data_IF_753677109020
#
_entry.id   IF_753677109020
#
_cell.length_a   1.000
_cell.length_b   1.000
_cell.length_c   1.000
_cell.angle_alpha   90.00
_cell.angle_beta   90.00
_cell.angle_gamma   90.00
#
_symmetry.space_group_name_H-M   'P 1'
#
loop_
_entity.id
_entity.type
_entity.pdbx_description
1 polymer ?
#
# COMPACT_ATOMS: atom_id res chain seq x y z
N UNK A 1 25.00 -59.65 -4.17
CA UNK A 1 25.48 -58.71 -3.70
C UNK A 1 26.63 -57.35 -4.37
N UNK A 2 26.99 -56.09 -3.77
CA UNK A 2 27.35 -55.21 -4.11
C UNK A 2 27.36 -54.35 -5.32
N UNK A 3 27.03 -53.29 -4.89
CA UNK A 3 26.82 -52.01 -5.57
C UNK A 3 28.16 -51.83 -6.38
N UNK A 4 27.93 -50.75 -7.88
CA UNK A 4 28.04 -49.70 -7.90
C UNK A 4 28.18 -49.05 -9.35
N UNK A 5 27.58 -47.56 -8.88
CA UNK A 5 27.49 -46.89 -9.94
C UNK A 5 26.77 -46.33 -11.20
N UNK A 6 26.13 -45.17 -11.72
CA UNK A 6 25.70 -44.73 -12.70
C UNK A 6 24.36 -44.52 -13.06
N UNK A 7 23.47 -43.17 -11.85
CA UNK A 7 22.65 -43.11 -12.61
C UNK A 7 22.31 -41.91 -13.30
N UNK A 8 22.03 -42.08 -14.56
CA UNK A 8 21.75 -41.57 -15.80
C UNK A 8 21.67 -40.20 -15.45
N UNK A 9 21.95 -38.96 -16.23
CA UNK A 9 21.77 -37.52 -15.85
C UNK A 9 20.83 -36.99 -17.08
N UNK A 10 19.57 -37.87 -17.02
CA UNK A 10 18.58 -37.45 -18.49
C UNK A 10 17.35 -37.24 -17.52
N UNK A 11 16.91 -37.21 -16.08
CA UNK A 11 15.36 -36.85 -15.57
C UNK A 11 15.38 -35.84 -15.26
N UNK A 12 16.34 -34.59 -14.95
CA UNK A 12 16.48 -33.30 -14.58
C UNK A 12 16.18 -32.18 -15.72
N UNK A 13 16.70 -32.06 -16.63
CA UNK A 13 15.70 -31.28 -17.64
C UNK A 13 14.39 -31.30 -18.29
N UNK A 14 13.90 -32.37 -17.96
CA UNK A 14 12.07 -32.38 -18.66
C UNK A 14 11.39 -31.24 -17.27
N UNK A 15 11.83 -31.37 -15.72
CA UNK A 15 10.77 -30.78 -14.98
C UNK A 15 11.30 -29.32 -14.67
N UNK A 16 12.65 -28.16 -15.73
CA UNK A 16 13.09 -27.38 -15.76
C UNK A 16 12.08 -26.35 -16.77
N UNK A 17 11.62 -27.02 -17.41
CA UNK A 17 10.68 -26.16 -18.95
C UNK A 17 9.16 -26.15 -18.37
N UNK A 18 8.90 -27.08 -17.72
CA UNK A 18 7.19 -26.69 -17.06
C UNK A 18 6.98 -26.07 -16.08
N UNK A 19 7.94 -25.10 -15.37
CA UNK A 19 7.78 -24.73 -13.90
C UNK A 19 8.38 -23.10 -14.66
N UNK A 20 8.62 -22.48 -15.97
CA UNK A 20 8.97 -21.93 -16.24
C UNK A 20 7.54 -20.95 -17.44
N UNK A 21 6.36 -21.43 -16.92
CA UNK A 21 5.34 -20.78 -17.52
C UNK A 21 4.64 -20.02 -16.52
N UNK A 22 4.95 -19.80 -15.08
CA UNK A 22 5.01 -18.45 -14.82
C UNK A 22 4.03 -17.25 -15.54
N UNK A 23 3.47 -17.09 -15.84
CA UNK A 23 3.20 -15.63 -16.51
C UNK A 23 3.97 -14.83 -15.49
N UNK A 24 4.76 -13.98 -16.74
CA UNK A 24 5.10 -12.57 -16.12
C UNK A 24 4.60 -12.05 -15.26
N UNK A 25 4.32 -11.52 -14.36
CA UNK A 25 3.46 -10.36 -14.02
C UNK A 25 3.48 -9.21 -15.20
N UNK A 26 2.95 -9.52 -16.01
CA UNK A 26 3.05 -7.96 -16.79
C UNK A 26 3.10 -6.51 -16.47
N UNK A 27 3.87 -6.34 -17.08
CA UNK A 27 4.79 -5.35 -16.73
C UNK A 27 3.43 -3.96 -17.63
N UNK A 28 2.73 -2.91 -16.81
CA UNK A 28 1.86 -2.20 -17.75
C UNK A 28 2.98 -1.56 -18.87
N UNK A 29 2.25 -1.72 -19.78
CA UNK A 29 2.68 -1.05 -21.07
C UNK A 29 2.13 0.83 -21.54
N UNK A 30 2.28 1.33 -21.34
CA UNK A 30 2.05 2.87 -21.96
C UNK A 30 3.04 3.59 -23.14
N UNK A 31 1.97 3.52 -24.11
CA UNK A 31 2.43 4.33 -25.12
C UNK A 31 1.59 5.46 -25.19
N UNK A 32 2.95 6.86 -25.29
CA UNK A 32 3.14 8.05 -25.06
C UNK A 32 2.29 8.23 -26.65
N UNK A 33 1.34 8.90 -26.55
CA UNK A 33 1.05 9.92 -27.89
C UNK A 33 0.13 11.41 -27.82
N UNK A 34 0.50 12.34 -28.96
CA UNK A 34 -0.04 13.50 -28.93
C UNK A 34 -1.50 13.43 -29.05
N UNK A 35 -2.60 13.48 -29.18
CA UNK A 35 -4.00 14.09 -29.20
C UNK A 35 -4.35 15.28 -29.46
N UNK A 36 -4.88 16.09 -30.49
CA UNK A 36 -5.21 16.84 -30.74
C UNK A 36 -6.51 17.26 -29.49
N UNK A 37 -6.81 18.51 -29.53
CA UNK A 37 -8.35 18.85 -28.55
C UNK A 37 -9.30 18.32 -29.46
N UNK A 38 -9.16 18.26 -30.91
CA UNK A 38 -10.50 18.05 -31.66
C UNK A 38 -10.54 16.65 -31.65
N UNK A 39 -9.30 15.88 -31.84
CA UNK A 39 -9.65 14.19 -31.39
C UNK A 39 -10.80 13.70 -30.11
N UNK A 40 -9.84 14.62 -28.96
CA UNK A 40 -10.18 14.24 -27.70
C UNK A 40 -11.88 14.32 -27.37
N UNK A 41 -11.95 15.43 -28.64
CA UNK A 41 -13.76 15.85 -28.29
C UNK A 41 -14.61 14.88 -29.02
N UNK A 42 -13.98 14.37 -30.18
CA UNK A 42 -14.27 13.05 -31.07
C UNK A 42 -14.81 11.36 -30.61
N UNK A 43 -13.51 11.51 -29.32
CA UNK A 43 -13.69 10.22 -28.73
C UNK A 43 -14.59 10.47 -27.26
N UNK A 44 -15.15 11.72 -27.05
CA UNK A 44 -15.82 12.11 -25.71
C UNK A 44 -16.89 10.71 -25.37
N UNK A 45 -17.37 10.37 -26.26
CA UNK A 45 -18.53 9.04 -26.01
C UNK A 45 -17.88 8.06 -25.88
N UNK A 46 -16.47 7.79 -26.28
CA UNK A 46 -15.74 6.80 -26.04
C UNK A 46 -14.88 6.78 -24.72
N UNK A 47 -14.80 7.84 -23.82
CA UNK A 47 -13.94 7.60 -23.07
C UNK A 47 -14.91 7.76 -21.74
N UNK A 48 -14.59 7.01 -20.73
CA UNK A 48 -15.29 6.19 -19.45
C UNK A 48 -14.69 7.58 -18.47
N UNK A 49 -15.23 8.59 -18.25
CA UNK A 49 -14.78 9.44 -17.08
C UNK A 49 -15.05 8.98 -15.57
N UNK A 50 -16.35 7.74 -15.40
CA UNK A 50 -16.83 7.44 -13.96
C UNK A 50 -15.83 5.97 -13.45
N UNK A 51 -14.75 5.73 -13.70
CA UNK A 51 -14.14 4.18 -13.06
C UNK A 51 -14.87 4.20 -11.68
N UNK A 52 -15.08 3.31 -10.88
CA UNK A 52 -15.53 2.71 -9.94
C UNK A 52 -15.35 3.53 -8.31
N UNK A 53 -13.46 3.86 -8.83
CA UNK A 53 -12.91 4.41 -7.89
C UNK A 53 -13.00 5.90 -7.51
N UNK A 54 -13.51 6.68 -8.12
CA UNK A 54 -14.03 8.13 -8.93
C UNK A 54 -14.43 8.66 -7.36
N UNK A 55 -13.73 10.08 -7.17
CA UNK A 55 -14.26 11.11 -6.31
C UNK A 55 -14.85 12.24 -7.36
N UNK A 56 -16.27 12.72 -6.97
CA UNK A 56 -16.84 13.17 -7.93
C UNK A 56 -16.39 14.79 -8.40
N UNK A 57 -16.80 15.44 -9.12
CA UNK A 57 -16.74 16.64 -9.86
C UNK A 57 -15.69 17.57 -8.80
N UNK A 58 -14.39 17.67 -9.22
CA UNK A 58 -13.87 18.68 -8.18
C UNK A 58 -12.70 20.19 -8.55
N UNK A 59 -13.36 20.50 -9.71
CA UNK A 59 -12.61 21.63 -10.39
C UNK A 59 -13.79 22.82 -10.17
N UNK A 60 -13.15 24.01 -9.48
CA UNK A 60 -14.30 24.97 -9.54
C UNK A 60 -13.98 26.03 -10.51
N UNK A 61 -15.05 26.74 -11.31
CA UNK A 61 -15.18 27.67 -12.51
C UNK A 61 -13.33 28.16 -12.62
N UNK A 62 -12.92 28.78 -11.38
CA UNK A 62 -11.41 29.36 -12.05
C UNK A 62 -10.55 28.26 -12.57
N UNK A 63 -10.57 27.09 -11.59
CA UNK A 63 -9.28 26.41 -12.54
C UNK A 63 -9.50 25.36 -13.76
N UNK A 64 -11.22 25.64 -14.35
CA UNK A 64 -11.49 25.21 -15.53
C UNK A 64 -10.91 26.14 -17.03
N UNK A 65 -11.56 28.10 -16.14
CA UNK A 65 -10.75 28.75 -17.03
C UNK A 65 -9.53 28.78 -17.23
N UNK A 66 -8.51 28.88 -16.48
CA UNK A 66 -7.24 28.60 -16.13
C UNK A 66 -6.48 27.35 -17.10
N UNK A 67 -7.32 26.82 -17.23
CA UNK A 67 -6.89 24.94 -18.17
C UNK A 67 -7.07 25.76 -19.96
N UNK A 68 -8.35 26.47 -19.89
CA UNK A 68 -8.82 26.89 -21.22
C UNK A 68 -7.62 27.93 -21.59
N UNK A 69 -7.88 29.16 -20.87
CA UNK A 69 -6.22 30.49 -20.93
C UNK A 69 -5.02 29.17 -21.28
N UNK A 70 -4.27 28.21 -20.71
CA UNK A 70 -3.35 28.07 -21.03
C UNK A 70 -2.93 27.20 -22.21
N UNK A 71 -4.26 26.61 -22.88
CA UNK A 71 -4.18 25.76 -24.32
C UNK A 71 -4.23 27.06 -25.32
N UNK A 72 -5.03 28.40 -25.14
CA UNK A 72 -4.94 28.99 -25.95
C UNK A 72 -3.71 30.37 -26.20
N UNK A 73 -2.99 30.05 -24.69
CA UNK A 73 -1.82 30.52 -24.81
C UNK A 73 -0.54 29.67 -25.43
N UNK A 74 -0.72 28.65 -25.76
CA UNK A 74 0.14 27.67 -25.96
C UNK A 74 0.93 26.89 -24.50
N UNK A 75 0.88 27.25 -23.76
CA UNK A 75 1.48 26.99 -22.58
C UNK A 75 0.88 25.51 -22.24
N UNK A 76 2.31 24.47 -21.83
CA UNK A 76 2.58 23.08 -21.88
C UNK A 76 0.74 22.58 -20.41
N UNK A 77 0.29 21.55 -20.80
CA UNK A 77 -1.01 20.88 -20.34
C UNK A 77 -0.28 19.42 -19.09
N UNK A 78 -0.76 19.66 -18.05
CA UNK A 78 -0.41 18.08 -17.44
C UNK A 78 -0.95 16.73 -19.13
N UNK A 79 -0.43 16.04 -19.00
CA UNK A 79 -0.94 14.44 -19.82
C UNK A 79 -2.21 13.62 -19.10
N UNK A 80 -2.76 13.39 -20.25
CA UNK A 80 -4.17 12.10 -19.83
C UNK A 80 -3.65 10.96 -20.05
N UNK A 81 -3.94 10.23 -18.61
CA UNK A 81 -4.37 8.91 -18.97
C UNK A 81 -5.57 8.22 -18.98
N UNK A 82 -4.96 7.52 -20.04
CA UNK A 82 -6.09 6.52 -20.89
C UNK A 82 -5.80 5.28 -21.11
N UNK A 83 -6.35 4.41 -20.07
CA UNK A 83 -6.08 3.03 -20.36
C UNK A 83 -7.15 2.40 -21.28
N UNK A 84 -6.97 1.55 -22.20
CA UNK A 84 -7.47 0.89 -23.37
C UNK A 84 -8.67 -0.64 -22.78
N UNK A 85 -9.56 0.08 -22.91
CA UNK A 85 -10.61 -1.63 -22.83
C UNK A 85 -10.40 -2.47 -23.79
N UNK A 86 -11.39 -3.25 -23.43
CA UNK A 86 -11.65 -4.31 -24.39
C UNK A 86 -12.22 -4.07 -25.35
N UNK A 87 -12.23 -4.39 -27.21
CA UNK A 87 -13.20 -4.52 -27.65
C UNK A 87 -14.35 -5.13 -27.63
N UNK A 88 -15.60 -4.51 -28.25
CA UNK A 88 -16.99 -4.49 -28.09
C UNK A 88 -17.79 -4.14 -26.97
N UNK A 89 -17.23 -3.58 -25.94
CA UNK A 89 -17.79 -2.88 -24.59
C UNK A 89 -18.12 -1.20 -25.47
N UNK A 90 -19.03 -0.43 -24.32
CA UNK A 90 -19.78 0.52 -24.44
C UNK A 90 -18.54 1.88 -24.51
N UNK A 91 -17.57 1.59 -24.40
CA UNK A 91 -15.83 2.98 -23.73
C UNK A 91 -14.99 2.28 -24.31
N UNK A 92 -14.03 2.52 -25.68
CA UNK A 92 -12.59 2.43 -25.95
C UNK A 92 -11.75 2.33 -24.84
N UNK A 93 -11.70 3.39 -24.11
CA UNK A 93 -10.65 3.86 -22.81
C UNK A 93 -11.55 4.35 -21.53
N UNK A 94 -10.90 3.88 -20.65
CA UNK A 94 -11.09 4.90 -19.34
C UNK A 94 -10.10 5.46 -18.98
N UNK A 95 -10.87 7.14 -18.36
CA UNK A 95 -9.93 7.72 -17.71
C UNK A 95 -9.38 7.61 -16.67
N UNK A 96 -7.91 7.15 -16.52
CA UNK A 96 -7.34 7.20 -15.37
C UNK A 96 -6.39 8.15 -14.58
N UNK A 97 -6.46 9.18 -15.46
CA UNK A 97 -6.05 10.65 -14.74
C UNK A 97 -6.10 11.54 -15.70
N UNK A 98 -6.33 13.30 -15.46
CA UNK A 98 -6.94 14.29 -16.26
C UNK A 98 -8.61 14.01 -16.73
N UNK A 99 -8.97 13.55 -15.91
CA UNK A 99 -10.89 13.25 -15.87
C UNK A 99 -11.36 15.29 -16.09
N UNK A 100 -10.65 15.69 -14.86
CA UNK A 100 -11.70 17.45 -15.11
C UNK A 100 -10.63 18.32 -15.88
N UNK A 101 -9.66 18.15 -16.44
CA UNK A 101 -9.10 18.57 -17.87
C UNK A 101 -10.13 18.39 -19.27
N UNK A 102 -10.13 16.49 -19.13
CA UNK A 102 -11.22 16.12 -20.38
C UNK A 102 -12.62 16.97 -20.22
N UNK A 103 -13.41 16.80 -19.23
CA UNK A 103 -14.39 17.73 -18.14
C UNK A 103 -14.35 19.17 -18.52
N UNK A 104 -13.30 19.97 -18.73
CA UNK A 104 -13.16 21.52 -18.51
C UNK A 104 -13.02 22.03 -20.34
N UNK A 105 -12.69 21.02 -21.17
CA UNK A 105 -12.45 20.92 -22.46
C UNK A 105 -13.64 20.51 -23.35
N UNK A 106 -14.09 19.72 -22.90
CA UNK A 106 -15.73 19.16 -23.21
C UNK A 106 -16.72 20.15 -23.21
N UNK A 107 -16.75 20.68 -21.71
CA UNK A 107 -17.51 21.57 -21.46
C UNK A 107 -17.32 22.70 -22.05
N UNK A 108 -16.24 23.52 -21.90
CA UNK A 108 -16.14 24.64 -23.22
C UNK A 108 -16.19 24.27 -24.57
N UNK A 109 -16.20 23.12 -25.14
CA UNK A 109 -16.70 23.76 -26.86
C UNK A 109 -18.22 23.22 -26.39
N UNK A 110 -18.84 22.74 -25.86
CA UNK A 110 -20.46 22.57 -25.07
C UNK A 110 -21.37 23.84 -25.59
N UNK A 111 -22.33 24.00 -26.20
CA UNK A 111 -23.11 24.71 -25.93
C UNK A 111 -23.74 24.93 -24.84
N UNK A 112 -23.81 26.66 -24.58
CA UNK A 112 -24.43 26.17 -22.77
C UNK A 112 -25.81 25.85 -22.95
N UNK A 113 -26.10 25.13 -22.38
CA UNK A 113 -27.47 24.25 -22.31
C UNK A 113 -28.02 24.70 -20.67
N UNK A 114 -29.41 25.40 -20.78
CA UNK A 114 -30.27 25.25 -19.54
C UNK A 114 -30.65 23.86 -18.67
N UNK A 115 -30.54 22.56 -19.44
CA UNK A 115 -30.96 22.19 -19.11
C UNK A 115 -29.61 20.60 -18.73
N UNK A 116 -29.77 20.23 -18.12
CA UNK A 116 -28.68 19.95 -16.93
C UNK A 116 -27.97 18.51 -17.87
N UNK A 117 -26.70 18.96 -17.73
CA UNK A 117 -25.60 17.62 -18.18
C UNK A 117 -24.55 18.02 -18.91
N UNK A 118 -23.92 19.02 -19.40
CA UNK A 118 -23.18 19.77 -19.78
C UNK A 118 -23.07 21.87 -19.73
N UNK A 119 -21.91 21.33 -18.71
CA UNK A 119 -22.33 22.84 -18.40
C UNK A 119 -21.31 23.50 -19.08
N UNK A 120 -21.86 23.95 -20.04
CA UNK A 120 -21.33 25.18 -21.07
C UNK A 120 -20.64 26.53 -20.47
N UNK A 121 -19.56 27.10 -20.74
CA UNK A 121 -18.75 28.06 -20.01
C UNK A 121 -17.71 29.16 -20.53
N UNK A 122 -18.01 30.36 -20.04
CA UNK A 122 -17.19 31.46 -20.78
C UNK A 122 -16.05 31.57 -19.53
N UNK A 123 -15.00 32.21 -20.66
CA UNK A 123 -13.88 32.41 -19.78
C UNK A 123 -13.70 33.61 -19.02
N UNK A 124 -14.97 33.93 -17.54
CA UNK A 124 -15.00 34.66 -16.88
C UNK A 124 -14.32 34.36 -15.92
N UNK A 125 -13.40 35.85 -15.49
CA UNK A 125 -12.04 35.39 -14.41
C UNK A 125 -11.83 37.04 -13.59
N UNK A 126 -11.55 36.80 -12.45
CA UNK A 126 -11.47 38.63 -12.20
C UNK A 126 -10.19 38.03 -11.30
N UNK A 127 -9.02 38.92 -11.22
CA UNK A 127 -9.17 40.10 -12.59
C UNK A 127 -9.35 39.43 -14.30
N UNK A 128 -10.39 40.00 -15.26
CA UNK A 128 -10.09 39.73 -16.44
C UNK A 128 -9.11 39.14 -17.29
N UNK A 129 -9.34 38.23 -18.00
CA UNK A 129 -7.99 37.67 -18.39
C UNK A 129 -7.06 38.38 -19.72
N UNK A 130 -6.03 39.07 -19.90
CA UNK A 130 -5.56 39.24 -20.77
C UNK A 130 -5.80 39.14 -22.51
N UNK A 131 -6.08 39.86 -23.38
CA UNK A 131 -5.95 39.52 -24.63
C UNK A 131 -4.51 38.45 -24.89
N UNK A 132 -5.21 37.66 -26.13
CA UNK A 132 -3.74 36.68 -26.25
C UNK A 132 -3.42 37.47 -27.90
N UNK A 133 -2.38 37.36 -27.84
CA UNK A 133 -1.79 38.56 -29.21
C UNK A 133 -2.75 39.02 -29.95
N UNK A 134 -3.33 40.48 -28.69
CA UNK A 134 -4.12 41.64 -28.72
C UNK A 134 -5.67 41.18 -29.48
N UNK A 135 -6.03 39.95 -29.24
CA UNK A 135 -7.39 39.32 -29.36
C UNK A 135 -7.58 39.13 -27.88
N UNK A 136 -9.48 40.10 -27.68
CA UNK A 136 -9.71 39.92 -26.49
C UNK A 136 -10.27 38.45 -26.15
N UNK A 137 -10.14 37.50 -25.08
CA UNK A 137 -10.58 36.50 -24.50
C UNK A 137 -11.26 36.52 -23.40
N UNK A 138 -11.42 37.50 -22.71
CA UNK A 138 -12.47 37.34 -21.36
C UNK A 138 -13.80 37.81 -21.85
N UNK A 139 -14.55 36.56 -20.87
CA UNK A 139 -15.48 36.66 -20.93
C UNK A 139 -15.82 36.04 -22.23
N UNK A 140 -15.23 35.00 -22.63
CA UNK A 140 -15.86 34.57 -24.41
C UNK A 140 -15.69 32.81 -24.07
N UNK A 141 -16.87 32.51 -24.76
CA UNK A 141 -17.23 30.86 -24.91
C UNK A 141 -16.75 30.44 -26.46
N UNK A 142 -16.48 29.07 -25.92
CA UNK A 142 -15.55 28.73 -27.51
C UNK A 142 -16.53 29.44 -28.50
N UNK A 143 -17.75 29.67 -28.90
CA UNK A 143 -18.45 29.82 -29.99
C UNK A 143 -18.15 31.19 -30.60
N UNK A 144 -17.92 32.14 -29.43
CA UNK A 144 -17.14 33.37 -29.23
C UNK A 144 -15.89 34.22 -29.88
N UNK A 145 -15.13 32.34 -29.49
CA UNK A 145 -13.21 33.02 -30.25
C UNK A 145 -13.62 33.35 -31.55
N UNK A 146 -12.31 34.19 -31.80
CA UNK A 146 -11.91 34.15 -32.97
C UNK A 146 -11.59 33.23 -33.73
N UNK A 147 -11.72 32.80 -34.59
CA UNK A 147 -11.39 31.75 -36.10
C UNK A 147 -9.64 31.44 -35.80
N UNK A 148 -8.77 32.35 -35.12
CA UNK A 148 -7.34 31.84 -35.27
C UNK A 148 -7.12 31.29 -33.36
N UNK A 149 -8.02 31.80 -32.70
CA UNK A 149 -8.17 31.41 -31.23
C UNK A 149 -9.14 29.68 -31.59
N UNK A 150 -9.93 29.88 -32.12
CA UNK A 150 -10.60 28.31 -32.38
C UNK A 150 -9.83 27.34 -32.61
N UNK A 151 -9.09 27.96 -34.02
CA UNK A 151 -7.86 26.75 -34.95
C UNK A 151 -7.23 26.50 -33.87
N UNK A 152 -6.32 26.77 -33.18
CA UNK A 152 -5.08 27.30 -32.04
C UNK A 152 -5.89 26.21 -31.06
N UNK A 153 -6.93 26.42 -30.45
CA UNK A 153 -7.67 25.55 -29.08
C UNK A 153 -7.75 24.11 -29.78
N UNK A 154 -8.64 23.60 -31.13
CA UNK A 154 -8.97 22.79 -31.59
C UNK A 154 -7.67 21.84 -31.92
N UNK A 155 -6.61 22.25 -32.56
CA UNK A 155 -5.28 21.90 -33.17
C UNK A 155 -3.90 21.87 -32.11
N UNK A 156 -4.48 22.13 -30.67
CA UNK A 156 -3.29 21.87 -29.49
C UNK A 156 -3.33 20.78 -28.89
N UNK A 157 -2.46 20.06 -29.15
CA UNK A 157 -1.75 18.98 -29.06
C UNK A 157 -1.73 18.29 -27.00
N UNK A 158 -2.64 17.44 -26.60
CA UNK A 158 -2.35 17.11 -25.06
C UNK A 158 -1.79 15.89 -25.21
N UNK A 159 -0.57 15.91 -24.72
CA UNK A 159 0.00 14.54 -24.32
C UNK A 159 -0.90 13.59 -23.58
N UNK A 160 -1.19 12.07 -24.14
CA UNK A 160 -1.80 11.18 -23.64
C UNK A 160 -0.66 10.01 -23.29
N UNK A 161 -1.06 9.51 -22.06
CA UNK A 161 0.08 8.10 -21.76
C UNK A 161 -1.26 7.04 -21.92
N UNK A 162 -1.39 6.17 -23.01
CA UNK A 162 -2.08 5.15 -23.54
C UNK A 162 -1.62 3.93 -22.60
N UNK A 163 -2.35 3.24 -21.78
CA UNK A 163 -2.21 2.41 -21.15
C UNK A 163 -2.73 1.08 -21.68
N UNK A 164 -1.94 0.17 -22.67
CA UNK A 164 -2.22 -0.80 -23.56
C UNK A 164 -2.91 -2.19 -22.89
N UNK A 165 -1.64 -1.92 -22.14
CA UNK A 165 -1.65 -3.51 -21.16
C UNK A 165 -1.46 -3.27 -20.07
N UNK A 166 -1.84 -3.49 -18.55
CA UNK A 166 -1.93 -3.11 -17.23
C UNK A 166 -3.08 -4.28 -16.67
N UNK A 167 -2.66 -4.79 -15.28
CA UNK A 167 -3.53 -5.00 -13.95
C UNK A 167 -4.04 -4.00 -13.67
N UNK A 168 -5.55 -4.04 -12.90
CA UNK A 168 -6.47 -3.29 -11.36
C UNK A 168 -5.20 -2.21 -11.24
N UNK A 169 -4.26 -3.24 -10.27
CA UNK A 169 -3.55 -3.30 -9.18
C UNK A 169 -2.20 -1.88 -9.86
N UNK A 170 -1.65 -2.20 -11.15
CA UNK A 170 -1.09 -1.32 -11.82
C UNK A 170 -1.83 0.13 -11.71
N UNK A 171 -2.99 -0.17 -12.38
CA UNK A 171 -3.43 1.36 -12.87
C UNK A 171 -4.13 2.15 -11.00
N UNK A 172 -4.12 1.62 -10.75
CA UNK A 172 -4.57 2.19 -8.92
C UNK A 172 -3.35 2.31 -8.38
N UNK A 173 -2.06 2.02 -8.44
CA UNK A 173 -0.62 2.35 -8.09
C UNK A 173 -0.03 3.66 -8.88
N UNK A 174 -0.77 3.53 -10.21
CA UNK A 174 -0.14 4.75 -11.45
C UNK A 174 -0.90 6.15 -10.63
N UNK A 175 -2.21 5.30 -10.75
CA UNK A 175 -3.32 7.15 -10.27
C UNK A 175 -2.80 7.41 -8.97
N UNK A 176 -2.79 6.55 -7.62
CA UNK A 176 -2.53 7.14 -6.78
C UNK A 176 -0.37 8.10 -7.06
N UNK A 177 0.54 7.78 -7.87
CA UNK A 177 1.18 8.66 -7.73
C UNK A 177 0.53 9.82 -8.53
N UNK A 178 -0.02 9.31 -10.05
CA UNK A 178 -0.57 11.22 -10.24
C UNK A 178 -1.06 12.01 -9.83
N UNK A 179 -2.26 11.73 -8.31
CA UNK A 179 -2.66 12.70 -7.92
C UNK A 179 -2.29 13.02 -6.43
N UNK A 180 -0.63 13.12 -6.76
CA UNK A 180 0.20 13.91 -5.38
C UNK A 180 0.85 12.92 -4.54
N UNK A 181 1.43 11.72 -5.53
CA UNK A 181 2.90 11.38 -5.27
C UNK A 181 3.27 10.72 -3.75
N UNK A 182 1.91 9.82 -2.81
CA UNK A 182 2.04 8.60 -2.45
C UNK A 182 1.53 7.87 -2.16
N UNK A 183 2.14 6.50 -3.32
CA UNK A 183 1.66 5.30 -3.43
C UNK A 183 0.91 4.68 -1.94
N UNK A 184 -0.24 4.24 -2.03
CA UNK A 184 -1.00 3.35 -0.95
C UNK A 184 0.35 2.44 -0.65
N UNK A 185 0.27 2.63 0.98
CA UNK A 185 1.47 1.49 1.78
C UNK A 185 1.11 -0.08 1.43
N UNK A 186 1.66 -0.98 1.90
CA UNK A 186 1.62 -2.28 1.72
C UNK A 186 0.06 -2.28 2.58
N UNK A 187 0.29 -1.68 4.02
CA UNK A 187 -0.66 -2.00 4.70
C UNK A 187 -1.94 -1.19 4.35
N UNK A 188 -2.07 -0.04 3.69
CA UNK A 188 -3.44 1.06 2.92
C UNK A 188 -3.75 -0.06 1.87
N UNK A 189 -2.83 -0.91 1.11
CA UNK A 189 -3.30 -1.71 -0.23
C UNK A 189 -3.70 -2.70 0.67
N UNK A 190 -3.40 -3.52 1.33
CA UNK A 190 -4.26 -4.61 2.23
C UNK A 190 -5.30 -3.88 2.90
N UNK A 191 -5.47 -2.70 3.54
CA UNK A 191 -6.98 -2.52 4.18
C UNK A 191 -8.09 -2.50 3.09
N UNK A 192 -7.83 -1.69 1.82
CA UNK A 192 -8.31 -1.62 0.66
C UNK A 192 -9.02 -3.10 0.02
N UNK A 193 -8.29 -4.42 0.26
CA UNK A 193 -8.90 -5.55 -0.03
C UNK A 193 -10.28 -5.98 0.91
N UNK A 194 -11.03 -5.93 0.22
CA UNK A 194 -12.15 -6.09 1.15
C UNK A 194 -12.50 -7.46 1.18
N UNK A 195 -13.23 -8.28 2.91
CA UNK A 195 -13.16 -9.88 2.65
C UNK A 195 -13.07 -9.79 4.31
N UNK A 196 -13.66 -11.15 4.76
CA UNK A 196 -13.89 -11.07 6.09
C UNK A 196 -12.50 -11.41 6.79
N UNK A 197 -11.97 -11.65 6.76
CA UNK A 197 -10.27 -11.09 7.55
C UNK A 197 -9.56 -10.07 7.51
N UNK A 198 -10.08 -9.05 6.57
CA UNK A 198 -9.96 -7.55 6.47
C UNK A 198 -10.64 -6.89 7.77
N UNK A 199 -12.09 -7.45 7.75
CA UNK A 199 -13.27 -6.89 8.81
C UNK A 199 -12.59 -6.99 9.70
N UNK A 200 -12.33 -8.30 10.37
CA UNK A 200 -12.21 -8.81 11.29
C UNK A 200 -10.78 -8.11 12.12
N UNK A 201 -10.07 -8.15 11.15
CA UNK A 201 -8.68 -7.34 11.52
C UNK A 201 -8.93 -5.71 11.50
N UNK A 202 -9.61 -5.20 10.62
CA UNK A 202 -9.93 -3.62 11.33
C UNK A 202 -10.74 -3.38 12.50
N UNK A 203 -11.97 -4.39 12.89
CA UNK A 203 -12.62 -4.28 13.93
C UNK A 203 -11.86 -4.81 15.72
N UNK A 204 -11.15 -5.36 15.25
CA UNK A 204 -9.99 -5.66 16.38
C UNK A 204 -9.23 -4.28 16.30
N UNK A 205 -8.57 -3.61 15.46
CA UNK A 205 -8.22 -2.55 15.69
C UNK A 205 -8.86 -1.11 15.99
N UNK A 206 -10.18 -1.16 15.94
CA UNK A 206 -11.14 -0.79 16.73
C UNK A 206 -11.49 -0.53 17.89
N UNK A 207 -11.48 -1.31 18.40
CA UNK A 207 -12.11 -2.35 19.19
C UNK A 207 -11.17 -2.68 20.78
N UNK A 208 -9.91 -3.24 20.03
CA UNK A 208 -9.05 -3.92 21.74
C UNK A 208 -8.26 -2.88 22.02
N UNK A 209 -8.25 -3.13 23.25
CA UNK A 209 -7.46 -2.07 24.43
C UNK A 209 -6.77 -1.81 24.18
N UNK A 210 -5.58 -2.87 23.99
CA UNK A 210 -3.86 -2.46 22.80
C UNK A 210 -3.71 -1.29 21.91
N UNK A 211 -4.75 -1.26 20.67
CA UNK A 211 -4.73 -0.24 19.89
C UNK A 211 -5.70 1.17 20.57
N UNK A 212 -6.35 1.16 21.59
CA UNK A 212 -6.46 2.28 21.96
C UNK A 212 -5.61 3.37 23.01
N UNK A 213 -4.77 2.43 23.43
CA UNK A 213 -4.03 2.81 25.08
C UNK A 213 -2.83 2.82 24.47
N UNK A 214 -2.17 2.51 22.72
CA UNK A 214 -0.95 2.12 22.38
C UNK A 214 -0.06 3.60 22.19
N UNK A 215 0.99 4.01 22.19
CA UNK A 215 1.78 4.87 21.81
C UNK A 215 2.16 4.98 19.79
N UNK A 216 1.34 3.69 19.21
CA UNK A 216 2.14 3.77 18.22
C UNK A 216 0.86 4.84 17.32
N UNK A 217 1.50 5.48 16.45
CA UNK A 217 0.61 6.39 15.91
C UNK A 217 -0.20 5.96 14.78
N UNK A 218 -1.71 5.93 14.33
CA UNK A 218 -2.26 5.11 13.30
C UNK A 218 -2.57 6.38 12.18
N UNK A 219 -1.38 6.49 12.00
CA UNK A 219 -1.20 7.48 10.09
C UNK A 219 -1.08 6.10 9.38
N UNK A 220 -1.78 6.72 8.18
CA UNK A 220 -1.89 5.71 6.83
C UNK A 220 -1.74 3.95 7.51
N UNK A 221 -3.18 3.82 7.95
CA UNK A 221 -3.51 2.40 8.83
C UNK A 221 -2.31 1.47 9.15
N UNK A 222 -1.58 2.16 10.25
CA UNK A 222 -0.36 1.42 10.49
C UNK A 222 -1.17 0.83 11.71
N UNK A 223 -1.96 0.86 12.33
CA UNK A 223 -2.74 -0.22 13.37
C UNK A 223 -3.06 -1.47 12.87
N UNK A 224 -3.84 -1.24 11.66
CA UNK A 224 -4.42 -2.26 10.90
C UNK A 224 -2.96 -3.18 10.17
N UNK A 225 -1.97 -2.42 9.94
CA UNK A 225 -0.37 -3.31 9.57
C UNK A 225 0.28 -3.90 10.87
N UNK A 226 -0.25 -3.75 12.32
CA UNK A 226 0.47 -4.08 12.91
C UNK A 226 -0.89 -5.47 13.22
N UNK A 227 -1.84 -5.34 12.88
CA UNK A 227 -2.79 -6.34 13.74
C UNK A 227 -2.47 -7.47 12.36
N UNK A 228 -2.46 -7.00 11.45
CA UNK A 228 -1.90 -7.80 10.14
C UNK A 228 -0.65 -8.85 10.39
N UNK A 229 0.42 -8.23 10.82
CA UNK A 229 1.24 -9.38 11.44
C UNK A 229 0.74 -10.21 12.54
N UNK A 230 0.32 -9.67 13.63
CA UNK A 230 -0.35 -10.20 15.14
C UNK A 230 -1.23 -11.77 14.24
N UNK A 231 -2.05 -11.34 13.25
CA UNK A 231 -2.80 -12.32 12.70
C UNK A 231 -1.90 -13.42 12.14
N UNK A 232 -0.69 -12.71 11.29
CA UNK A 232 0.11 -14.02 10.51
C UNK A 232 1.02 -14.38 11.77
N UNK A 233 1.37 -13.79 12.62
CA UNK A 233 1.60 -15.09 13.96
C UNK A 233 0.72 -15.93 14.36
N UNK A 234 -0.04 -15.64 14.58
CA UNK A 234 -1.50 -16.55 14.77
C UNK A 234 -1.43 -17.72 13.94
N UNK A 235 -1.51 -17.39 12.83
CA UNK A 235 -1.87 -18.48 11.45
C UNK A 235 -0.77 -19.30 11.22
N UNK A 236 0.72 -18.46 10.98
CA UNK A 236 1.79 -19.26 10.92
C UNK A 236 2.59 -19.69 11.86
N UNK A 237 2.35 -19.74 12.99
CA UNK A 237 2.75 -20.17 14.39
C UNK A 237 4.68 -19.50 14.18
N UNK A 238 4.86 -18.42 13.49
CA UNK A 238 6.21 -18.16 13.28
C UNK A 238 6.98 -18.52 12.35
N UNK A 239 6.11 -19.57 11.44
CA UNK A 239 7.04 -20.63 10.64
C UNK A 239 7.19 -19.37 9.25
N UNK A 240 6.29 -18.61 8.80
CA UNK A 240 5.97 -18.26 8.04
C UNK A 240 7.07 -16.62 7.63
N UNK A 241 7.01 -16.27 6.52
CA UNK A 241 7.85 -14.83 6.02
C UNK A 241 6.48 -13.85 5.90
N UNK A 242 6.41 -12.89 6.76
CA UNK A 242 5.87 -11.79 6.74
C UNK A 242 6.56 -10.81 6.26
N UNK A 243 6.79 -10.38 4.75
CA UNK A 243 6.83 -9.31 3.62
C UNK A 243 5.55 -9.22 3.58
N UNK A 244 5.26 -7.86 2.70
CA UNK A 244 4.27 -7.25 2.56
C UNK A 244 3.21 -8.35 1.68
N UNK A 245 3.77 -8.98 0.58
CA UNK A 245 3.16 -9.93 -0.15
C UNK A 245 2.60 -11.41 0.48
N UNK A 246 3.52 -11.78 1.49
CA UNK A 246 3.31 -12.56 2.40
C UNK A 246 1.66 -12.77 3.46
N UNK A 247 1.72 -11.30 3.94
CA UNK A 247 0.69 -10.89 4.81
C UNK A 247 -0.45 -10.34 3.60
N UNK A 248 -0.62 -10.54 2.56
CA UNK A 248 -1.89 -10.27 1.34
C UNK A 248 -2.15 -11.43 1.49
N UNK A 249 -1.00 -12.50 0.63
CA UNK A 249 -1.27 -14.08 0.29
C UNK A 249 -2.22 -14.52 1.61
N UNK A 250 -1.60 -14.33 2.92
CA UNK A 250 -2.49 -14.84 4.10
C UNK A 250 -3.88 -14.73 3.85
N UNK A 251 -4.01 -12.87 3.90
CA UNK A 251 -5.30 -12.57 3.73
C UNK A 251 -6.46 -13.11 2.54
N UNK A 252 -5.71 -13.43 1.57
CA UNK A 252 -6.59 -13.92 0.22
C UNK A 252 -6.72 -15.42 0.74
N UNK A 253 -5.67 -16.17 1.25
CA UNK A 253 -5.70 -17.43 1.92
C UNK A 253 -7.41 -17.88 2.79
N UNK A 254 -7.58 -16.89 3.56
CA UNK A 254 -8.27 -16.52 5.05
C UNK A 254 -9.86 -15.83 4.61
N UNK A 255 -9.84 -15.47 3.44
CA UNK A 255 -11.02 -15.07 3.02
C UNK A 255 -11.69 -16.21 1.93
N UNK A 256 -11.35 -16.98 2.59
CA UNK A 256 -12.00 -18.46 1.70
C UNK A 256 -11.97 -19.29 2.51
N UNK A 257 -11.57 -19.36 3.82
CA UNK A 257 -12.01 -20.05 5.23
C UNK A 257 -13.39 -19.70 5.58
N UNK A 258 -13.89 -20.89 6.58
CA UNK A 258 -14.72 -20.63 7.23
C UNK A 258 -14.77 -19.94 8.04
N UNK A 259 -15.75 -19.01 8.58
CA UNK A 259 -15.87 -17.63 9.40
C UNK A 259 -15.10 -17.98 10.92
N UNK A 260 -15.09 -19.39 11.14
CA UNK A 260 -14.55 -19.68 12.79
C UNK A 260 -13.86 -19.84 12.71
N UNK A 261 -12.56 -20.13 11.55
CA UNK A 261 -11.11 -20.37 11.27
C UNK A 261 -10.62 -19.28 11.72
N UNK A 262 -11.34 -17.93 10.92
CA UNK A 262 -11.20 -16.85 11.01
C UNK A 262 -11.12 -16.48 12.68
N UNK A 263 -12.47 -16.59 12.91
CA UNK A 263 -12.59 -15.83 15.10
C UNK A 263 -11.97 -16.99 15.65
N UNK A 264 -11.60 -18.26 15.49
CA UNK A 264 -10.49 -18.79 16.24
C UNK A 264 -9.20 -18.17 16.03
N UNK A 265 -8.81 -17.45 15.33
CA UNK A 265 -7.28 -16.69 15.32
C UNK A 265 -7.82 -15.35 15.78
N UNK A 266 -8.85 -14.64 15.55
CA UNK A 266 -8.93 -13.51 15.81
C UNK A 266 -9.03 -13.71 17.69
N UNK A 267 -9.58 -14.30 18.38
CA UNK A 267 -9.62 -15.01 19.97
C UNK A 267 -7.94 -15.27 20.30
N UNK A 268 -7.13 -16.10 19.56
CA UNK A 268 -5.87 -16.16 19.59
C UNK A 268 -4.97 -14.90 19.76
N UNK A 269 -5.27 -14.12 18.77
CA UNK A 269 -4.64 -12.61 18.79
C UNK A 269 -5.65 -11.60 19.54
N UNK A 270 -6.32 -11.83 20.27
CA UNK A 270 -7.06 -10.78 21.17
C UNK A 270 -6.50 -11.09 22.59
N UNK A 271 -6.64 -12.42 22.86
CA UNK A 271 -5.84 -13.19 23.93
C UNK A 271 -4.25 -12.71 24.63
N UNK A 272 -3.60 -12.39 23.09
CA UNK A 272 -2.12 -12.45 23.29
C UNK A 272 -2.39 -10.95 23.87
N UNK A 273 -2.75 -10.17 23.01
CA UNK A 273 -2.97 -8.40 22.48
C UNK A 273 -3.32 -7.86 23.96
N UNK A 274 -4.50 -8.77 24.94
CA UNK A 274 -4.64 -8.35 26.56
C UNK A 274 -3.07 -8.52 27.63
N UNK A 275 -2.36 -9.75 27.44
CA UNK A 275 -1.00 -9.50 28.13
C UNK A 275 -0.34 -8.54 27.74
N UNK A 276 -0.40 -8.06 26.15
CA UNK A 276 0.62 -7.15 25.62
C UNK A 276 0.06 -5.60 26.36
N UNK A 277 -1.01 -6.00 26.42
CA UNK A 277 -1.73 -4.35 26.87
C UNK A 277 -0.98 -4.05 28.33
N UNK A 278 -1.14 -5.13 28.96
CA UNK A 278 -0.82 -4.83 30.45
C UNK A 278 0.92 -4.60 30.62
N UNK A 279 1.47 -5.17 29.15
CA UNK A 279 2.84 -4.82 30.17
C UNK A 279 3.33 -4.02 28.77
N UNK A 280 2.51 -3.25 27.71
CA UNK A 280 2.72 -2.15 27.87
C UNK A 280 2.25 -0.96 28.35
N UNK A 281 1.37 -1.03 29.08
CA UNK A 281 1.23 -0.26 30.47
C UNK A 281 2.24 -0.09 31.75
N UNK A 282 2.75 -1.11 32.18
CA UNK A 282 3.84 -1.17 33.26
C UNK A 282 5.52 -0.90 32.45
N UNK A 283 5.46 -0.86 31.14
CA UNK A 283 7.06 -1.08 30.87
C UNK A 283 7.25 0.40 30.71
N UNK A 284 8.55 0.19 30.90
CA UNK A 284 9.43 1.70 31.26
C UNK A 284 9.62 1.92 29.60
N UNK A 285 9.70 1.05 28.97
CA UNK A 285 10.04 1.52 27.30
C UNK A 285 8.33 0.75 26.77
N UNK A 286 7.91 2.15 25.62
CA UNK A 286 6.56 1.61 24.92
C UNK A 286 6.80 0.92 23.67
N UNK A 287 5.76 -0.11 23.76
CA UNK A 287 6.15 -0.95 22.55
C UNK A 287 5.28 -0.35 21.66
N UNK A 288 6.39 0.30 20.95
CA UNK A 288 5.54 0.88 19.56
C UNK A 288 6.53 0.87 18.26
N UNK A 289 7.50 0.06 18.36
CA UNK A 289 8.57 -0.42 17.21
C UNK A 289 7.43 -1.57 16.61
N UNK A 290 7.40 -1.99 15.40
CA UNK A 290 6.35 -2.96 14.97
C UNK A 290 7.14 -4.63 15.59
N UNK A 291 8.62 -4.84 15.33
CA UNK A 291 9.23 -6.34 15.23
C UNK A 291 9.69 -6.77 16.63
N UNK A 292 9.75 -5.60 17.51
CA UNK A 292 9.30 -6.02 18.91
C UNK A 292 7.70 -6.35 19.51
N UNK A 293 7.08 -5.79 18.66
CA UNK A 293 5.60 -6.18 19.10
C UNK A 293 5.50 -7.60 18.40
N UNK A 294 5.85 -7.84 17.07
CA UNK A 294 5.73 -9.36 16.81
C UNK A 294 6.04 -10.18 17.12
N UNK A 295 7.35 -9.78 18.04
CA UNK A 295 8.46 -10.98 18.67
C UNK A 295 7.73 -11.35 20.16
N UNK A 296 7.09 -10.07 20.71
CA UNK A 296 6.51 -10.83 21.90
C UNK A 296 5.40 -11.39 21.64
N UNK A 297 4.49 -11.30 20.80
CA UNK A 297 3.27 -11.82 20.44
C UNK A 297 3.41 -13.09 20.36
N UNK A 298 4.26 -13.40 19.66
CA UNK A 298 4.56 -14.36 19.38
C UNK A 298 4.86 -15.46 20.45
N UNK A 299 5.71 -14.70 21.22
CA UNK A 299 5.60 -15.43 22.36
C UNK A 299 4.87 -15.48 23.64
N UNK A 300 4.15 -14.62 23.30
CA UNK A 300 2.76 -15.22 24.38
C UNK A 300 1.76 -15.84 23.87
N UNK A 301 1.69 -16.33 23.00
CA UNK A 301 1.24 -17.24 22.60
C UNK A 301 1.78 -18.37 22.13
N UNK A 302 3.07 -18.59 22.12
CA UNK A 302 3.51 -19.72 22.42
C UNK A 302 3.39 -20.08 24.05
N UNK A 303 3.75 -19.64 24.88
CA UNK A 303 3.07 -19.56 26.13
C UNK A 303 1.58 -20.36 26.49
N UNK A 304 0.81 -19.16 25.66
CA UNK A 304 -0.70 -19.95 25.89
C UNK A 304 -1.02 -21.02 25.44
N UNK A 305 -0.50 -21.03 24.17
CA UNK A 305 -0.44 -22.86 23.60
C UNK A 305 -0.13 -23.81 24.52
N UNK A 306 1.27 -23.11 24.93
CA UNK A 306 1.67 -24.54 26.14
C UNK A 306 0.96 -24.62 27.38
N UNK A 307 -0.26 -23.59 27.41
CA UNK A 307 -0.96 -23.46 28.66
C UNK A 307 -0.70 -23.19 29.77
N UNK A 308 0.26 -22.65 29.50
CA UNK A 308 1.23 -21.77 30.78
C UNK A 308 0.64 -20.34 30.81
N UNK A 309 0.06 -19.91 32.26
CA UNK A 309 -0.27 -18.78 32.33
C UNK A 309 0.99 -17.59 32.27
N UNK A 310 0.94 -16.38 32.35
CA UNK A 310 1.71 -15.20 32.07
C UNK A 310 2.20 -14.54 32.90
N UNK A 311 3.10 -14.59 33.88
CA UNK A 311 2.77 -13.49 35.18
C UNK A 311 3.51 -11.96 34.43
N UNK A 312 2.75 -10.90 34.59
CA UNK A 312 2.62 -10.52 33.59
C UNK A 312 3.85 -9.27 34.37
N UNK A 313 4.17 -9.33 35.61
CA UNK A 313 4.93 -8.07 36.33
C UNK A 313 6.40 -8.81 35.80
N UNK A 314 6.96 -10.28 35.71
CA UNK A 314 8.38 -10.87 35.41
C UNK A 314 8.41 -10.65 34.02
N UNK A 315 7.34 -10.53 33.20
CA UNK A 315 7.34 -10.76 31.72
C UNK A 315 7.60 -8.87 31.45
N UNK A 316 7.02 -7.87 32.26
CA UNK A 316 7.84 -6.61 32.27
C UNK A 316 9.11 -6.22 32.43
N UNK A 317 9.31 -6.76 33.65
CA UNK A 317 11.06 -6.42 34.11
C UNK A 317 11.74 -7.49 33.20
N UNK A 318 11.47 -8.29 32.58
CA UNK A 318 12.32 -9.05 31.47
C UNK A 318 12.55 -8.23 30.03
N UNK A 319 11.07 -7.51 30.12
CA UNK A 319 10.94 -6.74 28.36
C UNK A 319 12.15 -5.47 28.77
N UNK A 320 11.65 -4.95 29.91
CA UNK A 320 12.58 -3.79 30.33
C UNK A 320 14.43 -3.50 30.12
N UNK A 321 14.65 -4.77 30.39
CA UNK A 321 15.79 -5.48 30.75
C UNK A 321 16.40 -5.96 29.19
N UNK A 322 15.30 -6.29 28.32
CA UNK A 322 16.05 -6.86 26.97
C UNK A 322 15.80 -5.10 26.49
N UNK A 323 14.99 -4.65 26.17
CA UNK A 323 14.86 -3.01 25.59
C UNK A 323 16.23 -2.21 26.01
N UNK A 324 16.40 -2.32 27.22
CA UNK A 324 17.73 -1.36 27.77
C UNK A 324 18.61 -1.75 26.49
N UNK A 325 18.89 -3.34 26.59
CA UNK A 325 19.80 -3.97 26.45
C UNK A 325 20.38 -3.86 25.16
N UNK A 326 19.20 -4.31 23.74
CA UNK A 326 19.10 -3.90 22.82
C UNK A 326 19.27 -2.39 22.61
N UNK A 327 18.45 -1.41 22.80
CA UNK A 327 18.37 -0.26 22.43
C UNK A 327 20.24 -0.02 22.99
N UNK A 328 21.20 -0.33 23.61
CA UNK A 328 22.45 0.27 23.86
C UNK A 328 23.57 -0.51 22.52
N UNK A 329 22.80 -1.45 22.49
CA UNK A 329 23.78 -2.44 21.36
C UNK A 329 23.28 -2.25 19.80
N UNK A 330 21.94 -2.07 19.79
CA UNK A 330 21.43 -1.81 18.68
C UNK A 330 22.42 -0.98 17.16
N UNK A 331 22.68 -0.54 17.07
CA UNK A 331 24.02 0.53 16.38
C UNK A 331 25.46 -0.70 16.26
N UNK A 332 25.91 -0.89 17.53
CA UNK A 332 26.78 -1.81 17.25
C UNK A 332 26.94 -3.31 17.95
N UNK A 333 26.63 -4.33 16.79
CA UNK A 333 26.14 -5.60 17.91
C UNK A 333 27.21 -6.12 18.13
N UNK A 334 28.29 -6.10 17.27
CA UNK A 334 29.74 -7.01 17.28
C UNK A 334 30.47 -6.50 18.75
N UNK A 335 30.37 -5.57 19.51
CA UNK A 335 30.34 -5.35 20.95
C UNK A 335 29.83 -6.25 21.61
N UNK A 336 29.40 -6.91 21.48
CA UNK A 336 28.41 -8.02 22.78
C UNK A 336 29.30 -9.21 22.59
N UNK A 337 30.04 -9.33 21.18
CA UNK A 337 30.89 -10.69 21.28
C UNK A 337 31.91 -10.51 22.15
N UNK A 338 32.63 -9.07 22.41
CA UNK A 338 33.67 -8.53 23.50
C UNK A 338 33.21 -9.37 24.65
N UNK A 339 33.76 -10.28 25.19
CA UNK A 339 33.45 -10.48 26.78
C UNK A 339 34.25 -9.90 27.44
N UNK A 340 35.17 -9.07 27.38
CA UNK A 340 36.13 -8.08 28.20
C UNK A 340 35.33 -6.87 28.51
N UNK A 341 34.35 -6.72 28.00
CA UNK A 341 33.45 -5.61 28.08
C UNK A 341 33.01 -5.48 29.83
N UNK A 342 33.11 -4.00 30.74
CA UNK A 342 32.61 -4.40 32.07
C UNK A 342 31.44 -4.53 32.23
N UNK A 343 30.35 -4.46 31.35
CA UNK A 343 29.30 -4.64 31.74
C UNK A 343 28.62 -6.21 30.76
N UNK A 344 29.53 -6.71 30.09
CA UNK A 344 29.15 -7.95 29.49
C UNK A 344 28.30 -9.25 30.37
N UNK A 345 27.05 -9.47 29.49
CA UNK A 345 25.93 -10.64 30.67
C UNK A 345 26.31 -11.75 29.90
N UNK A 346 25.86 -12.40 30.38
CA UNK A 346 25.17 -13.85 30.26
C UNK A 346 24.81 -14.35 28.45
N UNK A 347 23.52 -13.65 28.33
CA UNK A 347 22.44 -13.25 27.25
C UNK A 347 23.32 -12.65 25.92
N UNK A 348 24.60 -11.72 26.34
CA UNK A 348 24.89 -11.15 25.34
C UNK A 348 24.76 -11.98 24.13
N UNK A 349 25.47 -13.11 23.91
CA UNK A 349 25.70 -13.83 22.38
C UNK A 349 24.39 -14.09 21.69
N UNK A 350 23.23 -14.16 22.87
CA UNK A 350 21.65 -14.07 22.30
C UNK A 350 21.11 -12.85 21.74
N UNK A 351 21.50 -11.44 22.45
CA UNK A 351 21.00 -10.17 22.00
C UNK A 351 21.99 -10.07 20.59
N UNK A 352 23.16 -10.55 20.65
CA UNK A 352 23.80 -10.34 19.42
C UNK A 352 22.93 -11.27 18.32
N UNK A 353 22.72 -12.12 17.95
CA UNK A 353 21.68 -13.05 17.09
C UNK A 353 20.51 -12.81 17.23
N UNK A 354 20.02 -11.73 17.94
CA UNK A 354 18.74 -11.16 17.78
C UNK A 354 18.90 -9.71 16.72
N UNK A 355 19.73 -9.18 17.58
CA UNK A 355 20.13 -8.23 16.28
C UNK A 355 20.24 -8.24 14.93
N UNK A 356 21.29 -8.86 15.08
CA UNK A 356 21.83 -9.94 13.67
C UNK A 356 21.17 -10.10 12.41
N UNK A 357 19.85 -11.26 13.16
CA UNK A 357 18.68 -11.75 12.42
C UNK A 357 18.07 -10.72 12.03
N UNK A 358 17.83 -9.47 12.66
CA UNK A 358 16.88 -8.71 12.33
C UNK A 358 17.37 -7.50 11.21
N UNK A 359 19.41 -7.27 11.06
CA UNK A 359 19.87 -6.99 9.97
C UNK A 359 19.82 -7.69 8.70
N UNK A 360 19.51 -8.87 8.77
CA UNK A 360 19.74 -9.70 7.76
C UNK A 360 18.78 -10.23 6.79
N UNK A 361 18.13 -10.72 7.76
CA UNK A 361 16.58 -11.37 7.13
C UNK A 361 15.48 -11.13 8.13
N UNK A 362 14.75 -9.77 8.53
CA UNK A 362 14.10 -9.91 10.00
C UNK A 362 12.82 -10.02 9.26
N UNK A 363 12.45 -10.20 8.18
CA UNK A 363 10.85 -10.58 7.82
C UNK A 363 10.68 -12.04 7.10
N UNK A 364 12.09 -12.84 6.91
CA UNK A 364 11.88 -14.09 6.71
C UNK A 364 12.24 -14.99 7.71
N UNK A 365 11.57 -16.47 7.43
CA UNK A 365 10.88 -17.35 8.63
C UNK A 365 12.47 -17.81 9.58
N UNK A 366 13.47 -17.97 8.38
CA UNK A 366 14.61 -17.80 9.37
C UNK A 366 15.44 -16.84 10.13
N UNK A 367 15.11 -15.80 10.18
CA UNK A 367 15.42 -14.54 10.74
C UNK A 367 14.53 -14.66 11.71
N UNK A 368 13.30 -14.46 11.58
CA UNK A 368 12.12 -14.79 13.04
C UNK A 368 12.75 -16.24 13.85
N UNK A 369 12.77 -17.27 13.38
CA UNK A 369 13.56 -18.07 14.04
C UNK A 369 14.40 -17.93 15.07
N UNK A 370 15.31 -17.54 14.16
CA UNK A 370 16.68 -16.78 15.39
C UNK A 370 16.39 -16.07 16.41
N UNK A 371 15.79 -14.75 15.65
CA UNK A 371 14.69 -13.85 16.76
C UNK A 371 14.09 -14.45 17.83
N UNK A 372 13.20 -15.14 17.25
CA UNK A 372 11.91 -16.12 18.53
C UNK A 372 12.94 -17.04 20.01
N UNK A 373 14.08 -17.79 18.93
CA UNK A 373 14.99 -18.97 20.29
C UNK A 373 15.77 -17.68 20.89
N UNK A 374 15.98 -16.36 20.48
CA UNK A 374 17.19 -15.51 21.28
C UNK A 374 15.94 -14.64 22.33
N UNK A 375 14.68 -13.77 21.81
CA UNK A 375 13.98 -13.71 22.63
C UNK A 375 13.32 -14.54 23.67
N UNK A 376 13.12 -16.05 23.67
CA UNK A 376 13.06 -16.84 24.72
C UNK A 376 13.49 -17.39 25.56
N UNK A 377 14.77 -16.99 25.39
CA UNK A 377 16.41 -16.74 26.71
C UNK A 377 16.36 -15.75 27.32
N UNK A 378 15.62 -14.44 27.71
CA UNK A 378 15.56 -13.38 28.12
C UNK A 378 14.15 -13.55 28.70
N UNK A 379 13.05 -14.01 28.31
CA UNK A 379 11.81 -14.09 28.65
C UNK A 379 11.78 -15.35 29.45
N UNK A 380 12.74 -16.13 29.94
CA UNK A 380 12.65 -17.80 30.95
C UNK A 380 12.03 -17.02 32.64
N UNK A 381 10.78 -18.12 32.47
CA UNK A 381 10.29 -18.15 34.23
C UNK A 381 9.72 -17.23 34.33
N UNK A 382 9.45 -16.40 32.94
CA UNK A 382 7.79 -15.17 33.29
C UNK A 382 6.48 -16.22 33.32
N UNK A 383 6.92 -17.13 33.04
CA UNK A 383 5.25 -18.46 33.37
C UNK A 383 4.95 -18.84 35.10
N UNK A 384 3.70 -18.81 35.32
CA UNK A 384 3.24 -19.09 36.05
C UNK A 384 2.28 -20.55 36.08
N UNK A 385 2.95 -21.64 36.97
CA UNK A 385 2.23 -23.26 37.03
C UNK A 385 0.75 -22.93 36.74
#
# INVERSE_FOLDING_TARGET
MTCNSGVNTECCCAVSQQIMRSKRVGEMKVNQALWSIEKLVKFKDKINLNPAWQRGPAWRDGRRVLLIDSILRNMDVPKIYLRRLQAGGMYDFEAVDGQQRLRAIWDFVAPPSATAKNHGFALRASPPLKSVEGIAIADAAYVGLSKTLRDRFDKFQVGVGEIVESTNDEITVLFARLQMGMPLNPAELRNANLGPMRNIIQLMTSSHEFFAATKIANDRTRHFDFASYAFAIAAGDGQRDMKSTDLQDLQNEFNHKPMEEITALSAKVGNALNVLAEVDQHAHYRINRKWIFVDLLWLIMKYQAAGKAIDTARFTDAYNLFEERRRKYTSSPDLLLNKRRKDARPLDRSMYDYLFAFRTEGAKAAGLQIRHKSIGRFFRNVEVK
#
